data_IF_312812371434
#
_entry.id   IF_312812371434
#
_cell.length_a   1.000
_cell.length_b   1.000
_cell.length_c   1.000
_cell.angle_alpha   90.00
_cell.angle_beta   90.00
_cell.angle_gamma   90.00
#
_symmetry.space_group_name_H-M   'P 1'
#
loop_
_entity.id
_entity.type
_entity.pdbx_description
1 polymer ?
2 non-polymer ?
3 water ?
#
# COMPACT_ATOMS: atom_id res chain seq x y z
N UNK A 2 -32.04 -6.11 24.98
CA UNK A 2 -31.08 -7.27 24.90
C UNK A 2 -30.09 -6.91 26.01
N UNK A 3 -29.09 -6.09 25.64
CA UNK A 3 -28.36 -5.29 26.66
C UNK A 3 -26.95 -5.75 26.93
N UNK A 4 -26.05 -4.79 26.98
CA UNK A 4 -24.65 -5.04 27.21
C UNK A 4 -24.30 -4.59 28.64
N UNK A 5 -23.36 -5.27 29.24
CA UNK A 5 -22.95 -4.95 30.56
C UNK A 5 -21.74 -4.07 30.43
N UNK A 6 -21.43 -3.30 31.47
CA UNK A 6 -20.24 -2.44 31.46
C UNK A 6 -18.94 -3.23 31.35
N UNK A 7 -18.87 -4.44 31.85
CA UNK A 7 -17.70 -5.27 31.64
C UNK A 7 -17.61 -5.94 30.26
N UNK A 8 -18.75 -6.19 29.61
CA UNK A 8 -18.72 -6.70 28.27
C UNK A 8 -18.22 -5.58 27.39
N UNK A 9 -18.63 -4.36 27.72
CA UNK A 9 -18.09 -3.23 27.03
C UNK A 9 -16.58 -3.16 27.09
N UNK A 10 -15.96 -3.31 28.28
CA UNK A 10 -14.51 -3.29 28.37
C UNK A 10 -13.83 -4.38 27.59
N UNK A 11 -14.38 -5.57 27.61
CA UNK A 11 -13.79 -6.66 26.80
C UNK A 11 -13.92 -6.36 25.34
N UNK A 12 -14.99 -5.67 24.89
CA UNK A 12 -15.07 -5.30 23.50
C UNK A 12 -14.01 -4.32 23.14
N UNK A 13 -13.77 -3.35 24.03
CA UNK A 13 -12.70 -2.34 23.82
C UNK A 13 -11.29 -2.86 23.82
N UNK A 14 -10.96 -3.69 24.82
CA UNK A 14 -9.65 -4.37 24.90
C UNK A 14 -9.42 -5.21 23.66
N UNK A 15 -10.40 -6.00 23.30
CA UNK A 15 -10.29 -6.72 22.02
C UNK A 15 -10.08 -5.83 20.80
N UNK A 16 -10.79 -4.70 20.73
CA UNK A 16 -10.66 -3.84 19.55
C UNK A 16 -9.29 -3.19 19.54
N UNK A 17 -8.75 -2.87 20.70
CA UNK A 17 -7.46 -2.19 20.78
C UNK A 17 -6.32 -3.18 20.54
N UNK A 18 -6.52 -4.45 20.92
CA UNK A 18 -5.57 -5.46 20.61
C UNK A 18 -5.46 -5.61 19.09
N UNK A 19 -6.58 -5.71 18.41
CA UNK A 19 -6.57 -5.78 16.97
C UNK A 19 -6.00 -4.50 16.34
N UNK A 20 -6.44 -3.32 16.83
CA UNK A 20 -6.00 -2.07 16.27
C UNK A 20 -4.46 -2.09 16.34
N UNK A 21 -3.92 -2.65 17.42
CA UNK A 21 -2.49 -2.56 17.54
C UNK A 21 -1.70 -3.69 16.79
N UNK A 22 -2.39 -4.67 16.20
CA UNK A 22 -1.71 -5.65 15.35
C UNK A 22 -1.67 -5.12 13.92
N UNK A 23 -1.05 -3.94 13.75
CA UNK A 23 -0.94 -3.29 12.47
C UNK A 23 -2.33 -3.08 11.90
N UNK A 24 -3.26 -2.86 12.79
CA UNK A 24 -4.65 -2.54 12.42
C UNK A 24 -5.55 -3.63 11.84
N UNK A 25 -5.01 -4.42 10.93
CA UNK A 25 -5.81 -5.40 10.20
C UNK A 25 -5.53 -6.83 10.67
N UNK A 26 -4.44 -7.02 11.40
CA UNK A 26 -4.14 -8.32 11.94
C UNK A 26 -3.54 -9.34 11.03
N UNK A 27 -3.02 -8.93 9.89
CA UNK A 27 -2.40 -9.88 8.97
C UNK A 27 -0.97 -9.56 8.72
N UNK A 28 -0.14 -10.59 8.73
CA UNK A 28 1.26 -10.40 8.33
C UNK A 28 1.45 -9.73 7.02
N UNK A 29 2.43 -8.82 6.98
CA UNK A 29 2.79 -8.01 5.80
C UNK A 29 4.15 -8.47 5.31
N UNK A 30 4.18 -9.23 4.19
CA UNK A 30 5.47 -9.69 3.66
C UNK A 30 6.17 -8.62 2.81
N UNK A 31 5.49 -7.52 2.54
CA UNK A 31 6.11 -6.42 1.87
C UNK A 31 6.61 -5.36 2.87
N UNK A 32 6.66 -5.63 4.16
CA UNK A 32 7.07 -4.62 5.14
C UNK A 32 8.58 -4.55 5.09
N UNK A 33 9.08 -3.43 4.65
CA UNK A 33 10.51 -3.28 4.75
C UNK A 33 11.19 -3.74 6.04
N UNK A 34 10.75 -3.37 7.24
CA UNK A 34 11.26 -4.02 8.47
C UNK A 34 11.60 -5.49 8.46
N UNK A 35 10.92 -6.30 7.60
CA UNK A 35 11.34 -7.71 7.16
C UNK A 35 12.07 -7.61 5.82
N UNK A 36 11.51 -7.36 4.59
CA UNK A 36 12.33 -7.42 3.28
C UNK A 36 11.57 -6.57 2.20
N UNK A 37 12.27 -6.13 1.10
CA UNK A 37 12.03 -4.85 0.36
C UNK A 37 11.98 -4.44 -1.25
N UNK A 38 12.02 -3.15 -1.57
CA UNK A 38 11.70 -2.59 -2.90
C UNK A 38 12.86 -2.78 -3.87
N UNK A 39 12.54 -3.12 -5.12
CA UNK A 39 13.55 -3.30 -6.12
C UNK A 39 13.45 -1.92 -6.69
N UNK A 40 13.61 -1.78 -7.96
CA UNK A 40 13.52 -0.48 -8.52
C UNK A 40 13.59 -0.70 -10.03
N UNK A 41 12.69 -1.63 -10.38
CA UNK A 41 12.03 -1.73 -11.64
C UNK A 41 10.72 -1.06 -11.15
N UNK A 42 10.88 0.15 -10.62
CA UNK A 42 9.86 0.98 -10.08
C UNK A 42 9.75 2.23 -11.01
N UNK A 43 8.58 2.86 -11.11
CA UNK A 43 8.41 4.13 -11.87
C UNK A 43 9.34 5.21 -11.37
N UNK A 44 9.60 6.18 -12.24
CA UNK A 44 10.48 7.33 -11.88
C UNK A 44 10.41 7.94 -10.49
N UNK A 45 9.35 8.65 -10.14
CA UNK A 45 9.41 9.37 -8.84
C UNK A 45 9.40 10.87 -9.01
N UNK A 46 8.33 11.44 -8.51
CA UNK A 46 8.00 12.82 -8.71
C UNK A 46 7.97 13.51 -7.35
N UNK A 47 8.45 14.76 -7.25
CA UNK A 47 8.25 15.55 -6.01
C UNK A 47 6.92 16.31 -6.13
N UNK A 48 6.01 16.05 -5.19
CA UNK A 48 4.66 16.56 -5.15
C UNK A 48 4.58 18.08 -4.72
N UNK A 49 5.52 18.88 -5.21
CA UNK A 49 5.69 20.23 -4.70
C UNK A 49 6.94 21.01 -5.16
N UNK A 50 6.69 22.18 -5.77
CA UNK A 50 7.63 23.27 -5.60
C UNK A 50 6.97 24.35 -4.68
N UNK A 51 6.79 23.94 -3.42
CA UNK A 51 6.93 24.90 -2.30
C UNK A 51 8.47 24.96 -2.27
N UNK A 52 9.11 24.05 -3.02
CA UNK A 52 10.58 23.95 -3.10
C UNK A 52 11.11 25.23 -3.81
N UNK A 53 10.49 25.61 -4.92
CA UNK A 53 10.46 27.03 -5.30
C UNK A 53 8.99 27.43 -4.95
N UNK A 58 10.22 28.83 0.43
CA UNK A 58 10.57 28.33 -0.92
C UNK A 58 11.95 27.62 -1.01
N UNK A 59 11.96 26.28 -0.97
CA UNK A 59 13.08 25.54 -1.54
C UNK A 59 14.13 24.89 -0.71
N UNK A 60 14.83 23.93 -1.33
CA UNK A 60 15.52 22.86 -0.62
C UNK A 60 15.91 23.26 0.80
N UNK A 61 15.09 22.84 1.81
CA UNK A 61 15.52 22.89 3.18
C UNK A 61 16.71 21.94 3.24
N UNK A 62 17.74 22.29 4.01
CA UNK A 62 18.98 21.54 4.04
C UNK A 62 18.83 20.11 4.59
N UNK A 63 17.83 19.89 5.44
CA UNK A 63 17.50 18.55 5.99
C UNK A 63 16.57 17.68 5.10
N UNK A 64 16.17 18.25 3.97
CA UNK A 64 15.07 17.74 3.14
C UNK A 64 15.50 16.68 2.10
N UNK A 65 14.61 15.76 1.71
CA UNK A 65 15.03 14.76 0.76
C UNK A 65 14.25 14.29 -0.43
N UNK A 66 13.02 13.87 -0.24
CA UNK A 66 12.34 13.21 -1.35
C UNK A 66 12.05 11.75 -1.05
N UNK A 67 10.75 11.44 -1.01
CA UNK A 67 10.22 10.10 -0.85
C UNK A 67 10.69 9.12 -1.96
N UNK A 68 11.56 8.17 -1.57
CA UNK A 68 11.94 6.97 -2.39
C UNK A 68 10.73 6.07 -2.43
N UNK A 69 10.69 5.11 -3.36
CA UNK A 69 9.55 4.17 -3.37
C UNK A 69 9.51 3.26 -2.16
N UNK A 70 10.63 3.14 -1.44
CA UNK A 70 10.71 2.41 -0.18
C UNK A 70 9.67 2.83 0.80
N UNK A 71 9.11 4.03 0.63
CA UNK A 71 8.15 4.60 1.54
C UNK A 71 6.87 3.79 1.56
N UNK A 72 6.47 3.23 0.41
CA UNK A 72 5.29 2.35 0.38
C UNK A 72 5.40 1.11 1.22
N UNK A 73 6.63 0.73 1.63
CA UNK A 73 6.85 -0.46 2.51
C UNK A 73 7.04 0.01 3.92
N UNK A 74 6.72 1.25 4.15
CA UNK A 74 6.87 1.84 5.47
C UNK A 74 5.55 2.21 6.06
N UNK A 75 5.31 1.80 7.31
CA UNK A 75 4.06 1.92 8.06
C UNK A 75 3.71 3.42 8.40
N UNK A 76 4.69 4.31 8.27
CA UNK A 76 4.49 5.71 8.61
C UNK A 76 3.61 6.37 7.53
N UNK A 77 2.40 6.76 7.87
CA UNK A 77 1.39 7.17 6.85
C UNK A 77 0.78 8.61 7.13
N UNK A 78 1.51 9.46 7.83
CA UNK A 78 1.10 10.81 8.01
C UNK A 78 1.09 11.55 6.74
N UNK A 79 0.23 12.57 6.60
CA UNK A 79 0.15 13.32 5.35
C UNK A 79 1.44 13.54 4.61
N UNK A 80 2.50 13.87 5.22
CA UNK A 80 3.62 13.84 4.22
C UNK A 80 3.92 12.56 3.36
N UNK A 81 3.99 11.40 4.02
CA UNK A 81 4.68 10.18 3.69
C UNK A 81 4.18 9.18 2.63
N UNK A 82 4.13 9.61 1.40
CA UNK A 82 3.82 8.68 0.31
C UNK A 82 4.86 8.79 -0.77
N UNK A 83 4.73 7.87 -1.71
CA UNK A 83 5.54 7.89 -2.89
C UNK A 83 4.77 8.29 -4.13
N UNK A 84 5.24 9.35 -4.80
CA UNK A 84 4.51 9.88 -6.01
C UNK A 84 5.21 9.59 -7.31
N UNK A 85 4.41 9.28 -8.31
CA UNK A 85 4.96 9.16 -9.63
C UNK A 85 4.05 10.01 -10.54
N UNK A 86 4.63 10.40 -11.67
CA UNK A 86 3.99 11.10 -12.79
C UNK A 86 2.65 10.53 -13.26
N UNK A 87 1.61 11.36 -13.47
CA UNK A 87 0.35 10.97 -14.15
C UNK A 87 -0.40 9.89 -13.43
N UNK A 88 -1.46 9.34 -14.03
CA UNK A 88 -2.29 8.35 -13.35
C UNK A 88 -1.82 6.87 -13.49
N UNK A 89 -0.65 6.65 -14.08
CA UNK A 89 -0.15 5.26 -14.27
C UNK A 89 1.28 5.05 -13.87
N UNK A 90 1.53 3.98 -13.12
CA UNK A 90 2.84 3.76 -12.56
C UNK A 90 2.97 2.42 -11.89
N UNK A 91 4.17 2.13 -11.40
CA UNK A 91 4.41 0.79 -10.91
C UNK A 91 5.56 0.76 -9.94
N UNK A 92 5.50 -0.23 -9.07
CA UNK A 92 6.57 -0.50 -8.12
C UNK A 92 6.69 -2.04 -8.06
N UNK A 93 7.90 -2.55 -7.97
CA UNK A 93 8.17 -3.96 -7.86
C UNK A 93 8.85 -4.20 -6.53
N UNK A 94 8.27 -5.17 -5.79
CA UNK A 94 8.65 -5.47 -4.40
C UNK A 94 9.13 -6.91 -4.31
N UNK A 95 10.23 -7.11 -3.60
CA UNK A 95 10.79 -8.36 -3.27
C UNK A 95 10.44 -8.68 -1.82
N UNK A 96 9.52 -9.61 -1.60
CA UNK A 96 8.94 -9.90 -0.25
C UNK A 96 9.95 -10.48 0.70
N UNK A 97 9.65 -10.42 1.99
CA UNK A 97 10.58 -10.87 2.97
C UNK A 97 10.57 -12.44 2.98
N UNK A 98 9.47 -13.06 2.55
CA UNK A 98 9.48 -14.49 2.33
C UNK A 98 8.81 -14.89 1.01
N UNK A 99 9.05 -16.14 0.62
CA UNK A 99 8.38 -16.77 -0.48
C UNK A 99 7.11 -17.19 0.11
N UNK A 100 6.04 -16.68 -0.46
CA UNK A 100 4.72 -16.95 0.07
C UNK A 100 3.79 -17.27 -1.05
N UNK A 101 2.65 -17.79 -0.65
CA UNK A 101 1.49 -17.87 -1.52
C UNK A 101 0.57 -16.66 -1.20
N UNK A 102 0.48 -15.68 -2.10
CA UNK A 102 -0.27 -14.46 -1.90
C UNK A 102 -1.73 -14.72 -1.95
N UNK A 103 -2.37 -14.31 -0.88
CA UNK A 103 -3.79 -14.42 -0.74
C UNK A 103 -4.51 -13.03 -0.75
N UNK A 104 -3.83 -11.91 -0.50
CA UNK A 104 -4.43 -10.60 -0.39
C UNK A 104 -3.39 -9.54 -0.49
N UNK A 105 -3.85 -8.30 -0.69
CA UNK A 105 -3.01 -7.11 -0.58
C UNK A 105 -3.84 -6.05 0.13
N UNK A 106 -3.14 -5.04 0.69
CA UNK A 106 -3.77 -3.91 1.35
C UNK A 106 -3.15 -2.69 0.73
N UNK A 107 -3.98 -1.68 0.57
CA UNK A 107 -3.51 -0.37 0.11
C UNK A 107 -4.14 0.62 1.08
N UNK A 108 -3.40 1.68 1.38
CA UNK A 108 -4.00 2.75 2.16
C UNK A 108 -3.58 4.06 1.64
N UNK A 109 -4.39 5.04 1.99
CA UNK A 109 -4.16 6.41 1.62
C UNK A 109 -4.50 7.23 2.86
N UNK A 110 -4.04 8.47 2.94
CA UNK A 110 -4.38 9.32 4.05
C UNK A 110 -5.87 9.54 4.09
N UNK A 111 -6.44 9.64 5.30
CA UNK A 111 -7.85 9.95 5.48
C UNK A 111 -8.25 11.29 4.79
N UNK A 112 -9.46 11.33 4.30
CA UNK A 112 -10.04 12.49 3.65
C UNK A 112 -9.91 13.67 4.64
N UNK A 113 -10.14 13.35 5.92
CA UNK A 113 -10.13 14.30 7.05
C UNK A 113 -8.84 15.12 7.21
N UNK A 114 -7.75 14.63 6.67
CA UNK A 114 -6.47 15.22 6.94
C UNK A 114 -5.95 15.85 5.70
N UNK A 115 -6.83 15.89 4.70
CA UNK A 115 -6.50 16.36 3.35
C UNK A 115 -7.18 17.66 3.07
N UNK A 116 -6.45 18.53 2.38
CA UNK A 116 -6.92 19.81 1.89
C UNK A 116 -8.24 19.57 1.13
N UNK A 117 -9.31 20.16 1.66
CA UNK A 117 -10.65 20.12 1.05
C UNK A 117 -11.32 18.78 1.01
N UNK A 118 -10.75 17.80 1.71
CA UNK A 118 -11.33 16.43 1.72
C UNK A 118 -11.15 15.70 0.42
N UNK A 119 -10.18 16.14 -0.36
CA UNK A 119 -9.89 15.54 -1.62
C UNK A 119 -8.71 14.63 -1.48
N UNK A 120 -8.88 13.38 -1.87
CA UNK A 120 -7.75 12.43 -2.07
C UNK A 120 -7.69 12.03 -3.57
N UNK A 121 -7.53 13.04 -4.43
CA UNK A 121 -7.61 12.85 -5.87
C UNK A 121 -6.30 12.21 -6.41
N UNK A 122 -5.20 12.34 -5.63
CA UNK A 122 -3.90 11.65 -5.93
C UNK A 122 -3.85 10.19 -5.50
N UNK A 123 -4.97 9.76 -4.92
CA UNK A 123 -5.19 8.39 -4.51
C UNK A 123 -5.20 7.50 -5.75
N UNK A 124 -4.65 6.27 -5.63
CA UNK A 124 -4.75 5.26 -6.68
C UNK A 124 -6.17 4.83 -6.81
N UNK A 125 -6.56 4.49 -8.01
CA UNK A 125 -7.92 4.00 -8.25
C UNK A 125 -7.81 2.54 -8.66
N UNK A 126 -7.74 2.30 -9.97
CA UNK A 126 -7.63 0.97 -10.53
C UNK A 126 -6.21 0.50 -10.44
N UNK A 127 -6.04 -0.74 -10.01
CA UNK A 127 -4.70 -1.27 -9.93
C UNK A 127 -4.62 -2.76 -10.15
N UNK A 128 -3.43 -3.27 -10.44
CA UNK A 128 -3.26 -4.71 -10.51
C UNK A 128 -2.00 -5.25 -9.83
N UNK A 129 -2.03 -6.54 -9.49
CA UNK A 129 -0.94 -7.24 -8.89
C UNK A 129 -0.40 -8.39 -9.74
N UNK A 130 0.92 -8.45 -9.88
CA UNK A 130 1.58 -9.48 -10.69
C UNK A 130 2.56 -10.28 -9.89
N UNK A 131 2.66 -11.57 -10.18
CA UNK A 131 3.63 -12.46 -9.57
C UNK A 131 4.72 -12.65 -10.57
N UNK A 132 5.95 -12.51 -10.12
CA UNK A 132 7.10 -12.78 -10.93
C UNK A 132 7.72 -13.95 -10.21
N UNK A 133 7.60 -15.10 -10.88
CA UNK A 133 8.00 -16.41 -10.34
C UNK A 133 9.48 -16.34 -10.15
N UNK A 134 10.03 -15.35 -10.86
CA UNK A 134 11.43 -15.08 -10.83
C UNK A 134 11.86 -13.90 -9.97
N UNK A 135 12.76 -14.27 -9.07
CA UNK A 135 13.90 -13.43 -8.74
C UNK A 135 14.55 -12.89 -10.08
N UNK A 136 13.71 -12.37 -11.02
CA UNK A 136 14.09 -11.77 -12.34
C UNK A 136 12.88 -11.01 -13.05
N UNK A 137 12.93 -10.83 -14.39
CA UNK A 137 11.79 -10.24 -15.16
C UNK A 137 11.22 -11.16 -16.28
N UNK A 138 10.69 -12.30 -15.86
CA UNK A 138 9.95 -13.11 -16.78
C UNK A 138 8.49 -12.65 -16.64
N UNK A 139 8.13 -11.65 -17.46
CA UNK A 139 6.76 -11.19 -17.68
C UNK A 139 5.81 -11.78 -16.61
N UNK A 140 5.14 -10.92 -15.84
CA UNK A 140 4.45 -11.37 -14.67
C UNK A 140 3.12 -12.01 -14.87
N UNK A 141 2.75 -12.87 -13.94
CA UNK A 141 1.44 -13.45 -13.88
C UNK A 141 0.44 -12.56 -13.12
N UNK A 142 -0.59 -12.12 -13.80
CA UNK A 142 -1.67 -11.36 -13.17
C UNK A 142 -2.32 -12.10 -12.00
N UNK A 143 -2.16 -11.55 -10.78
CA UNK A 143 -2.72 -12.15 -9.57
C UNK A 143 -4.13 -11.66 -9.33
N UNK A 144 -4.40 -10.42 -9.68
CA UNK A 144 -5.71 -9.84 -9.42
C UNK A 144 -5.76 -8.39 -9.82
N UNK A 145 -6.98 -7.85 -9.93
CA UNK A 145 -7.22 -6.50 -10.40
C UNK A 145 -8.22 -5.82 -9.45
N UNK A 146 -7.94 -4.63 -8.89
CA UNK A 146 -8.99 -4.07 -8.10
C UNK A 146 -9.08 -2.61 -8.16
N UNK A 147 -9.96 -2.08 -7.35
CA UNK A 147 -10.20 -0.64 -7.32
C UNK A 147 -10.16 -0.03 -5.92
N UNK A 148 -9.18 0.84 -5.67
CA UNK A 148 -9.17 1.56 -4.46
C UNK A 148 -10.28 2.60 -4.42
N UNK A 149 -11.13 2.51 -3.40
CA UNK A 149 -12.33 3.29 -3.30
C UNK A 149 -12.09 4.58 -2.51
N UNK A 150 -12.26 5.74 -3.12
CA UNK A 150 -11.95 6.94 -2.35
C UNK A 150 -12.96 7.28 -1.25
N UNK A 151 -14.16 6.73 -1.27
CA UNK A 151 -14.80 6.56 0.03
C UNK A 151 -14.55 5.14 0.56
N UNK A 152 -15.32 4.66 1.48
CA UNK A 152 -14.71 3.49 2.12
C UNK A 152 -13.49 4.00 2.85
N UNK A 153 -12.90 3.15 3.68
CA UNK A 153 -11.92 3.58 4.63
C UNK A 153 -10.54 3.68 4.05
N UNK A 154 -9.67 4.45 4.72
CA UNK A 154 -8.29 4.65 4.31
C UNK A 154 -7.51 3.38 4.05
N UNK A 155 -7.78 2.33 4.86
CA UNK A 155 -7.11 1.07 4.75
C UNK A 155 -8.08 0.10 4.06
N UNK A 156 -7.66 -0.42 2.89
CA UNK A 156 -8.50 -1.38 2.16
C UNK A 156 -7.78 -2.65 1.82
N UNK A 157 -8.36 -3.77 2.19
CA UNK A 157 -7.78 -5.05 1.81
C UNK A 157 -8.54 -5.81 0.74
N UNK A 158 -7.76 -6.42 -0.14
CA UNK A 158 -8.19 -6.94 -1.44
C UNK A 158 -7.72 -8.36 -1.55
N UNK A 159 -8.66 -9.29 -1.47
CA UNK A 159 -8.34 -10.73 -1.51
C UNK A 159 -8.51 -11.26 -2.89
N UNK A 160 -7.48 -11.95 -3.38
CA UNK A 160 -7.49 -12.76 -4.63
C UNK A 160 -8.64 -13.74 -4.75
N UNK A 161 -9.35 -13.59 -5.86
CA UNK A 161 -10.57 -14.39 -6.18
C UNK A 161 -10.29 -15.90 -6.18
N UNK A 162 -9.50 -16.46 -7.08
CA UNK A 162 -9.30 -17.92 -6.79
C UNK A 162 -7.89 -18.20 -7.12
N UNK A 163 -7.02 -17.87 -6.17
CA UNK A 163 -5.62 -17.98 -6.41
C UNK A 163 -5.14 -19.43 -6.45
N UNK A 164 -4.08 -19.65 -7.22
CA UNK A 164 -3.39 -20.89 -7.20
C UNK A 164 -2.56 -20.82 -5.92
N UNK A 165 -1.89 -21.89 -5.63
CA UNK A 165 -1.01 -21.93 -4.50
C UNK A 165 0.39 -21.83 -4.96
N UNK A 166 0.55 -21.29 -6.15
CA UNK A 166 1.88 -20.90 -6.60
C UNK A 166 2.49 -19.88 -5.67
N UNK A 167 3.79 -19.94 -5.53
CA UNK A 167 4.44 -19.07 -4.56
C UNK A 167 5.33 -18.07 -5.29
N UNK A 168 5.43 -16.89 -4.69
CA UNK A 168 6.28 -15.86 -5.23
C UNK A 168 6.97 -15.18 -4.10
N UNK A 169 8.10 -14.62 -4.45
CA UNK A 169 8.79 -13.68 -3.65
C UNK A 169 8.98 -12.37 -4.33
N UNK A 170 8.37 -12.15 -5.46
CA UNK A 170 8.51 -10.86 -6.17
C UNK A 170 7.18 -10.59 -6.79
N UNK A 171 6.60 -9.44 -6.50
CA UNK A 171 5.26 -9.02 -6.99
C UNK A 171 5.33 -7.59 -7.55
N UNK A 172 4.38 -7.18 -8.38
CA UNK A 172 4.37 -5.81 -8.90
C UNK A 172 3.11 -5.13 -8.52
N UNK A 173 3.22 -3.91 -8.03
CA UNK A 173 2.02 -3.11 -7.88
C UNK A 173 1.92 -2.21 -9.11
N UNK A 174 0.88 -2.40 -9.88
CA UNK A 174 0.66 -1.63 -11.06
C UNK A 174 -0.54 -0.77 -10.91
N UNK A 175 -0.32 0.52 -10.93
CA UNK A 175 -1.49 1.29 -10.86
C UNK A 175 -1.98 1.80 -12.25
N UNK A 176 -3.28 1.75 -12.45
CA UNK A 176 -3.81 1.99 -13.77
C UNK A 176 -4.51 3.35 -13.90
N UNK A 177 -5.28 3.77 -12.90
CA UNK A 177 -5.99 5.01 -12.93
C UNK A 177 -5.81 5.62 -11.52
N UNK A 178 -6.04 6.94 -11.37
CA UNK A 178 -5.95 7.58 -10.06
C UNK A 178 -7.28 8.21 -9.84
N UNK A 179 -7.46 8.99 -8.76
CA UNK A 179 -8.79 9.61 -8.59
C UNK A 179 -8.95 10.99 -9.18
N UNK A 180 -8.04 11.32 -10.11
CA UNK A 180 -8.30 12.41 -11.03
C UNK A 180 -7.31 13.51 -10.97
N UNK A 181 -6.18 13.27 -10.31
CA UNK A 181 -5.28 14.36 -10.11
C UNK A 181 -4.36 14.52 -11.37
N UNK A 182 -4.44 15.62 -12.10
CA UNK A 182 -3.48 16.13 -12.94
C UNK A 182 -2.19 15.70 -12.94
N UNK A 183 -1.33 16.29 -12.03
CA UNK A 183 0.12 15.86 -12.07
C UNK A 183 0.59 14.49 -11.64
N UNK A 184 -0.13 13.72 -10.81
CA UNK A 184 0.59 12.66 -10.09
C UNK A 184 -0.28 11.83 -9.23
N UNK A 185 0.15 10.59 -9.00
CA UNK A 185 -0.49 9.75 -7.98
C UNK A 185 0.48 9.44 -6.88
N UNK A 186 -0.09 9.18 -5.71
CA UNK A 186 0.66 9.02 -4.46
C UNK A 186 0.38 7.75 -3.73
N UNK A 187 1.41 6.97 -3.40
CA UNK A 187 1.16 5.74 -2.66
C UNK A 187 1.69 5.79 -1.23
N UNK A 188 0.80 5.73 -0.26
CA UNK A 188 1.15 5.70 1.18
C UNK A 188 1.70 4.40 1.73
N UNK A 189 0.97 3.31 1.56
CA UNK A 189 1.50 2.00 1.96
C UNK A 189 0.77 0.81 1.23
N UNK A 190 1.57 -0.12 0.73
CA UNK A 190 1.15 -1.32 0.03
C UNK A 190 1.65 -2.48 0.89
N UNK A 191 0.79 -3.45 1.11
CA UNK A 191 1.13 -4.64 1.89
C UNK A 191 0.71 -5.89 1.14
N UNK A 192 1.41 -6.96 1.41
CA UNK A 192 1.16 -8.27 0.79
C UNK A 192 0.97 -9.33 1.84
N UNK A 193 -0.19 -9.97 1.81
CA UNK A 193 -0.51 -11.05 2.75
C UNK A 193 -0.49 -12.45 2.13
N UNK A 194 -0.21 -13.46 2.93
CA UNK A 194 -0.22 -14.80 2.35
C UNK A 194 0.20 -15.90 3.27
N UNK A 195 0.47 -17.05 2.70
CA UNK A 195 0.74 -18.24 3.45
C UNK A 195 2.19 -18.54 3.04
N UNK A 196 3.10 -18.65 4.01
CA UNK A 196 4.47 -18.95 3.67
C UNK A 196 4.71 -20.36 3.21
N UNK A 197 5.53 -20.48 2.15
CA UNK A 197 6.09 -21.75 1.76
C UNK A 197 6.95 -22.30 2.97
N UNK A 198 6.38 -22.00 4.14
CA UNK A 198 6.22 -22.97 5.27
C UNK A 198 7.03 -22.96 6.60
X LIG B 1 -10.43 -1.92 28.39
X LIG B 1 -11.14 -1.16 29.15
X LIG B 1 -8.93 -1.90 28.39
#
# INVERSE_FOLDING_TARGET
VIGVTEEQVHHIVKQALQRYSEDRIGLADYALESGGASVISTRCSETYETKTALLSLFGIPLWYHSQSPRVILQPDVHPGNCWAFQGPQGFAVVRLSARIRPTAVTLEHVPKALSPNSTISSAPKDFAIFGFDEDLQQEGTLLGKFTYDQDGEPIQTFHFQAPTMATYQVVELRILTNWGHPEYTCIYRFRVHGEPAHHHHHH
ACE C O CH3
#
